data_IF_606491326834
#
_entry.id   IF_606491326834
#
_cell.length_a   1.000
_cell.length_b   1.000
_cell.length_c   1.000
_cell.angle_alpha   90.00
_cell.angle_beta   90.00
_cell.angle_gamma   90.00
#
_symmetry.space_group_name_H-M   'P 1'
#
loop_
_entity.id
_entity.type
_entity.pdbx_description
1 polymer ?
#
# COMPACT_ATOMS: atom_id res chain seq x y z
N UNK A 1 34.38 41.19 56.67
CA UNK A 1 35.80 40.48 56.24
C UNK A 1 35.99 39.55 56.89
N UNK A 2 35.92 38.56 55.58
CA UNK A 2 36.13 36.87 55.44
C UNK A 2 35.12 35.91 56.42
N UNK A 3 34.29 35.02 55.78
CA UNK A 3 35.17 34.10 54.44
C UNK A 3 33.96 32.80 54.41
N UNK A 4 33.41 32.41 53.43
CA UNK A 4 33.64 30.92 52.72
C UNK A 4 33.14 30.01 53.83
N UNK A 5 32.05 29.65 53.41
CA UNK A 5 32.32 27.84 53.15
C UNK A 5 30.97 27.52 52.35
N UNK A 6 31.69 26.73 51.70
CA UNK A 6 30.77 26.19 50.23
C UNK A 6 30.34 24.12 50.64
N UNK A 7 29.05 24.50 50.25
CA UNK A 7 28.56 22.69 50.29
C UNK A 7 27.69 22.93 48.80
N UNK A 8 28.91 21.87 48.22
CA UNK A 8 28.34 21.42 47.22
C UNK A 8 27.67 20.52 47.27
N UNK A 9 25.86 20.18 47.03
CA UNK A 9 25.01 19.09 46.49
C UNK A 9 25.19 19.29 44.88
N UNK A 10 25.24 17.87 44.21
CA UNK A 10 25.67 17.28 43.30
C UNK A 10 24.29 16.86 42.47
N UNK A 11 23.53 17.79 41.82
CA UNK A 11 22.64 17.47 40.98
C UNK A 11 22.39 16.45 40.32
N UNK A 12 22.19 15.08 40.79
CA UNK A 12 22.16 13.96 39.79
C UNK A 12 20.97 14.03 38.54
N UNK A 13 21.32 14.66 37.46
CA UNK A 13 20.83 14.55 36.00
C UNK A 13 20.81 13.03 35.62
N UNK A 14 19.37 12.39 36.00
CA UNK A 14 19.50 11.05 35.65
C UNK A 14 18.87 11.28 33.98
N UNK A 15 19.93 11.58 33.16
CA UNK A 15 19.64 11.20 31.75
C UNK A 15 19.06 9.78 31.30
N UNK A 16 17.46 10.44 31.16
CA UNK A 16 16.56 8.84 30.42
C UNK A 16 17.03 8.74 29.10
N UNK A 17 17.90 7.69 28.90
CA UNK A 17 17.89 7.20 27.45
C UNK A 17 16.92 6.60 27.07
N UNK A 18 16.37 7.24 26.29
CA UNK A 18 14.75 6.61 26.03
C UNK A 18 15.76 5.69 24.85
N UNK A 19 15.84 4.22 25.12
CA UNK A 19 16.42 3.27 24.38
C UNK A 19 15.31 3.04 23.23
N UNK A 20 15.70 3.83 21.86
CA UNK A 20 14.95 3.98 21.02
C UNK A 20 15.02 2.10 20.17
N UNK A 21 14.54 1.16 20.20
CA UNK A 21 14.14 0.08 20.17
C UNK A 21 14.01 0.16 18.69
N UNK A 22 15.15 -0.42 17.64
CA UNK A 22 15.00 -0.48 16.68
C UNK A 22 13.51 -1.33 15.86
N UNK A 23 12.64 -0.93 15.01
CA UNK A 23 11.33 -1.43 15.26
C UNK A 23 11.55 -2.93 14.36
N UNK A 24 10.90 -3.49 15.18
CA UNK A 24 10.62 -5.16 14.61
C UNK A 24 9.93 -5.21 13.39
N UNK A 25 10.41 -6.12 12.33
CA UNK A 25 10.35 -6.26 10.53
C UNK A 25 9.38 -7.86 11.12
N UNK A 26 8.05 -7.74 10.49
CA UNK A 26 7.33 -9.16 9.92
C UNK A 26 8.62 -9.84 9.57
N UNK A 27 7.93 -11.47 10.12
CA UNK A 27 9.23 -12.30 9.89
C UNK A 27 8.74 -12.99 8.15
N UNK A 28 7.94 -12.63 7.73
CA UNK A 28 8.24 -13.08 6.05
C UNK A 28 7.21 -12.34 4.99
N UNK A 29 7.14 -12.52 3.93
CA UNK A 29 6.05 -12.55 3.01
C UNK A 29 6.67 -10.21 2.63
N UNK A 30 5.74 -10.39 1.74
CA UNK A 30 5.39 -9.08 1.59
C UNK A 30 5.37 -7.73 2.25
N UNK A 31 4.87 -8.59 3.52
CA UNK A 31 5.01 -7.57 4.62
C UNK A 31 5.72 -7.16 5.23
N UNK A 32 7.09 -8.08 5.63
CA UNK A 32 8.23 -7.99 5.83
C UNK A 32 9.18 -7.22 4.85
N UNK A 33 9.22 -7.73 3.55
CA UNK A 33 9.81 -6.90 2.70
C UNK A 33 9.49 -5.62 2.17
N UNK A 34 8.11 -5.08 2.63
CA UNK A 34 7.91 -3.66 2.45
C UNK A 34 7.66 -2.76 3.57
N UNK A 35 8.20 -3.93 4.52
CA UNK A 35 8.66 -2.83 5.80
C UNK A 35 10.06 -2.55 5.92
N UNK A 36 10.84 -3.73 5.58
CA UNK A 36 12.33 -3.38 5.01
C UNK A 36 12.29 -2.23 3.96
N UNK A 37 11.78 -2.36 2.73
CA UNK A 37 11.87 -1.43 2.20
C UNK A 37 11.68 0.01 2.49
N UNK A 38 10.90 0.54 2.78
CA UNK A 38 10.16 1.43 3.76
C UNK A 38 11.43 1.74 4.40
N UNK A 39 12.11 0.69 5.27
CA UNK A 39 12.41 1.72 6.84
C UNK A 39 13.63 1.72 6.33
N UNK A 40 14.62 0.78 5.46
CA UNK A 40 15.85 0.93 5.09
C UNK A 40 16.56 0.88 3.31
N UNK A 41 15.24 1.01 3.00
CA UNK A 41 15.95 1.35 1.21
C UNK A 41 14.99 1.87 0.45
N UNK A 42 14.64 3.01 0.78
CA UNK A 42 13.18 3.61 0.22
C UNK A 42 13.56 3.94 -1.39
N UNK A 43 14.72 3.74 -1.28
CA UNK A 43 15.74 4.96 -2.61
C UNK A 43 15.23 3.22 -3.68
N UNK A 44 14.83 2.09 -3.11
CA UNK A 44 14.89 1.14 -4.08
C UNK A 44 13.56 0.82 -4.49
N UNK A 45 12.26 1.61 -3.64
CA UNK A 45 11.28 1.08 -3.71
C UNK A 45 11.09 3.32 -4.56
N UNK A 46 11.14 3.28 -4.31
CA UNK A 46 11.14 4.88 -5.48
C UNK A 46 11.59 4.53 -6.79
N UNK A 47 12.63 3.54 -7.28
CA UNK A 47 12.99 3.30 -8.39
C UNK A 47 12.10 2.14 -9.06
N UNK A 48 11.65 0.96 -8.43
CA UNK A 48 10.84 0.97 -8.39
C UNK A 48 9.28 1.28 -9.31
N UNK A 49 8.57 2.51 -8.00
CA UNK A 49 8.00 3.44 -8.40
C UNK A 49 8.12 3.91 -9.66
N UNK A 50 9.15 4.41 -10.15
CA UNK A 50 9.92 5.20 -11.23
C UNK A 50 9.92 4.48 -12.74
N UNK A 51 10.24 3.24 -12.66
CA UNK A 51 10.62 1.88 -13.53
C UNK A 51 8.40 1.77 -14.47
N UNK A 52 8.12 1.93 -13.17
CA UNK A 52 6.69 1.61 -13.86
C UNK A 52 5.74 2.26 -14.29
N UNK A 53 6.23 4.02 -13.78
CA UNK A 53 5.57 5.16 -14.59
C UNK A 53 4.70 5.23 -12.98
N UNK A 54 4.70 5.02 -11.67
CA UNK A 54 4.00 5.59 -10.74
C UNK A 54 4.25 6.39 -9.95
N UNK A 55 6.17 6.97 -10.65
CA UNK A 55 6.54 8.16 -10.56
C UNK A 55 6.62 8.93 -11.54
N UNK A 56 6.85 10.29 -11.90
CA UNK A 56 7.40 10.70 -12.70
C UNK A 56 8.70 11.28 -12.24
N UNK A 57 9.68 11.45 -12.94
CA UNK A 57 11.05 12.12 -12.61
C UNK A 57 11.45 13.25 -12.12
N UNK A 58 12.35 12.72 -10.70
CA UNK A 58 12.92 14.06 -9.94
C UNK A 58 11.30 13.81 -8.70
N UNK A 59 10.39 13.11 -8.98
CA UNK A 59 8.97 12.94 -8.22
C UNK A 59 9.93 12.24 -6.65
N UNK A 60 9.37 12.26 -5.60
CA UNK A 60 9.73 11.73 -4.13
C UNK A 60 8.17 11.17 -3.46
N UNK A 61 7.87 10.30 -2.76
CA UNK A 61 7.33 9.83 -2.15
C UNK A 61 7.49 9.85 -0.75
N UNK A 62 6.63 10.93 0.51
CA UNK A 62 6.26 11.39 1.84
C UNK A 62 5.25 9.67 2.01
N UNK A 63 5.55 8.63 2.98
CA UNK A 63 5.65 7.41 3.47
C UNK A 63 4.47 7.34 4.21
N UNK A 64 3.36 7.44 4.55
CA UNK A 64 2.17 7.86 5.66
C UNK A 64 2.54 6.26 6.47
N UNK A 65 2.43 5.29 5.79
CA UNK A 65 2.63 3.73 6.64
C UNK A 65 2.87 3.19 5.37
N UNK A 66 3.41 1.67 5.67
CA UNK A 66 3.71 1.47 7.21
C UNK A 66 5.45 1.95 7.84
N UNK A 67 5.10 2.68 8.83
CA UNK A 67 6.07 3.49 9.43
C UNK A 67 6.80 2.83 10.86
N UNK A 68 7.86 3.06 11.15
CA UNK A 68 8.79 1.57 12.11
C UNK A 68 8.40 2.81 13.75
N UNK A 69 8.49 3.82 13.38
CA UNK A 69 7.82 3.98 14.40
C UNK A 69 6.66 4.43 15.07
N UNK A 70 5.24 3.76 14.30
CA UNK A 70 4.04 3.26 14.38
C UNK A 70 3.91 2.47 14.24
N UNK A 71 5.25 1.02 14.77
CA UNK A 71 5.15 -0.17 14.85
C UNK A 71 4.80 -1.01 13.17
N UNK A 72 4.75 -0.21 12.24
CA UNK A 72 4.48 -0.43 10.64
C UNK A 72 3.28 -1.06 10.41
N UNK A 73 2.21 0.05 11.32
CA UNK A 73 0.52 -0.24 11.07
C UNK A 73 0.02 0.01 9.53
N UNK A 74 -0.94 -0.98 9.13
CA UNK A 74 -1.74 -0.99 7.74
C UNK A 74 -2.72 -0.36 8.00
N UNK A 75 -3.78 0.55 7.45
CA UNK A 75 -4.75 1.17 7.40
C UNK A 75 -5.84 0.73 6.42
N UNK A 76 -7.01 0.64 7.17
CA UNK A 76 -8.38 0.56 6.38
C UNK A 76 -9.37 1.79 6.59
N UNK A 77 -10.33 1.95 6.21
CA UNK A 77 -11.73 2.69 5.71
C UNK A 77 -11.28 3.96 6.32
N UNK A 78 -11.91 4.80 6.90
CA UNK A 78 -11.46 6.20 7.29
C UNK A 78 -10.20 6.66 8.11
N UNK A 79 -9.73 5.31 8.47
CA UNK A 79 -8.47 5.80 8.63
C UNK A 79 -7.29 5.48 7.52
N UNK A 80 -7.20 5.09 6.64
CA UNK A 80 -6.94 5.65 5.08
C UNK A 80 -6.84 6.86 5.15
N UNK A 81 -7.95 7.64 4.70
CA UNK A 81 -8.44 9.32 4.56
C UNK A 81 -7.73 9.89 5.55
N UNK A 82 -7.63 9.70 6.97
CA UNK A 82 -6.92 10.47 8.03
C UNK A 82 -5.14 10.24 8.15
N UNK A 83 -4.62 9.39 7.40
CA UNK A 83 -3.27 8.58 7.31
C UNK A 83 -3.07 9.49 5.91
N UNK A 84 -3.83 10.26 4.92
CA UNK A 84 -3.37 10.60 3.86
C UNK A 84 -3.74 12.24 3.82
N UNK A 85 -3.87 12.59 4.87
CA UNK A 85 -4.42 13.90 5.12
C UNK A 85 -5.86 14.45 4.55
N UNK A 86 -6.93 13.69 3.92
CA UNK A 86 -7.89 13.68 3.14
C UNK A 86 -9.10 13.84 4.81
N UNK A 87 -9.28 15.43 4.42
CA UNK A 87 -10.37 16.03 5.60
C UNK A 87 -11.46 15.72 5.02
N UNK A 88 -11.92 15.53 3.73
CA UNK A 88 -13.42 15.71 3.17
C UNK A 88 -13.62 15.26 2.13
N UNK A 89 -14.27 13.98 1.57
CA UNK A 89 -14.62 13.41 0.17
C UNK A 89 -15.45 14.37 -0.67
N UNK A 90 -14.70 14.94 -1.58
CA UNK A 90 -15.99 16.37 -2.11
C UNK A 90 -17.09 15.92 -3.07
N UNK A 91 -17.17 14.19 -2.91
CA UNK A 91 -18.66 13.73 -3.96
C UNK A 91 -19.15 13.02 -3.29
N UNK A 92 -18.69 11.63 -2.98
CA UNK A 92 -19.81 10.61 -2.29
C UNK A 92 -18.49 10.16 -1.10
N UNK A 93 -19.40 10.34 0.05
CA UNK A 93 -18.09 9.40 1.54
C UNK A 93 -18.15 7.86 1.49
N UNK A 94 -17.22 7.87 1.70
CA UNK A 94 -16.71 6.41 2.50
C UNK A 94 -18.05 5.28 2.06
N UNK A 95 -18.82 5.65 3.34
CA UNK A 95 -19.76 4.65 3.76
C UNK A 95 -20.93 4.51 2.44
N UNK A 96 -21.56 5.49 1.66
CA UNK A 96 -22.03 5.84 0.52
C UNK A 96 -21.24 4.53 -0.31
N UNK A 97 -19.63 4.33 -0.24
CA UNK A 97 -19.48 3.68 -1.58
C UNK A 97 -18.95 2.19 -1.44
N UNK A 98 -18.92 2.09 0.06
CA UNK A 98 -18.49 0.47 0.40
C UNK A 98 -18.74 0.77 2.30
N UNK A 99 -19.04 -0.51 2.31
CA UNK A 99 -19.27 -1.12 3.70
C UNK A 99 -18.53 -0.75 4.67
N UNK A 100 -18.54 -0.56 5.71
CA UNK A 100 -17.31 -1.09 7.19
C UNK A 100 -17.07 -2.23 6.52
N UNK A 101 -15.29 -2.02 6.88
CA UNK A 101 -14.81 -3.15 6.06
C UNK A 101 -14.02 -3.37 5.09
N UNK A 102 -13.83 -2.29 4.51
CA UNK A 102 -13.27 -2.06 3.72
C UNK A 102 -11.44 -2.22 3.40
N UNK A 103 -10.62 -2.53 2.49
CA UNK A 103 -9.36 -2.95 2.41
C UNK A 103 -8.24 -2.60 3.51
N UNK A 104 -7.74 -3.40 3.03
CA UNK A 104 -6.50 -3.17 4.29
C UNK A 104 -5.33 -2.63 3.18
N UNK A 105 -5.07 -1.69 3.47
CA UNK A 105 -3.37 -1.19 2.14
C UNK A 105 -2.33 -1.44 3.33
N UNK A 106 -1.37 -1.76 2.58
CA UNK A 106 0.42 -2.82 2.78
C UNK A 106 0.60 -1.53 2.99
N UNK A 107 0.68 -0.50 2.12
CA UNK A 107 1.08 1.22 2.37
C UNK A 107 0.41 1.93 2.06
N UNK A 108 0.44 3.37 2.43
CA UNK A 108 -0.05 4.91 1.75
C UNK A 108 0.95 5.70 2.24
N UNK A 109 1.40 6.57 0.91
CA UNK A 109 2.41 7.66 0.80
C UNK A 109 1.62 9.05 -0.15
N UNK A 110 1.93 10.17 0.03
CA UNK A 110 1.90 11.46 -0.66
C UNK A 110 2.71 11.72 -1.40
N UNK A 111 2.57 11.75 -3.23
CA UNK A 111 3.49 12.23 -3.88
C UNK A 111 4.25 13.79 -3.39
N UNK A 112 5.47 13.96 -4.07
CA UNK A 112 6.04 15.43 -3.87
C UNK A 112 4.98 16.43 -4.99
N UNK A 113 3.79 16.17 -5.67
CA UNK A 113 2.83 16.75 -6.47
C UNK A 113 1.73 16.37 -6.14
N UNK A 114 1.79 15.93 -4.84
CA UNK A 114 0.42 16.05 -4.46
C UNK A 114 -0.91 14.35 -4.53
N UNK A 115 -0.07 13.68 -5.29
CA UNK A 115 -0.78 12.50 -5.73
C UNK A 115 -1.02 11.25 -4.10
N UNK A 116 -1.81 10.80 -4.37
CA UNK A 116 -1.92 9.86 -3.36
C UNK A 116 -1.73 8.47 -3.72
N UNK A 117 -0.71 7.92 -2.96
CA UNK A 117 -0.14 6.57 -3.47
C UNK A 117 -1.71 5.48 -2.40
N UNK A 118 -1.64 4.63 -2.76
CA UNK A 118 -2.78 3.26 -2.87
C UNK A 118 -1.93 2.34 -3.08
N UNK A 119 -0.66 1.45 -2.33
CA UNK A 119 -0.12 -0.03 -2.28
C UNK A 119 -0.56 -1.27 -1.60
N UNK A 120 -0.81 -2.06 -2.80
CA UNK A 120 -1.29 -3.42 -2.67
C UNK A 120 -0.29 -4.31 -2.75
N UNK A 121 0.49 -4.80 -1.81
CA UNK A 121 1.88 -5.89 -1.62
C UNK A 121 2.01 -6.98 -1.88
N UNK A 122 2.81 -7.71 -2.74
CA UNK A 122 2.58 -9.71 -2.92
C UNK A 122 3.72 -9.93 -3.03
N UNK A 123 3.98 -11.00 -2.37
CA UNK A 123 5.25 -11.69 -2.54
C UNK A 123 5.77 -13.60 -3.17
N UNK A 124 4.30 -13.84 -3.58
CA UNK A 124 3.50 -15.06 -3.96
C UNK A 124 2.42 -15.04 -4.85
N UNK A 125 2.28 -15.55 -5.87
CA UNK A 125 1.23 -15.33 -7.06
C UNK A 125 0.03 -15.94 -6.88
N UNK A 126 -0.21 -17.08 -5.65
CA UNK A 126 -1.32 -17.68 -5.00
C UNK A 126 -1.76 -16.64 -3.89
N UNK A 127 -1.48 -15.96 -3.47
CA UNK A 127 -2.14 -14.64 -2.93
C UNK A 127 -2.65 -13.69 -3.88
N UNK A 128 -2.77 -13.63 -5.19
CA UNK A 128 -3.52 -12.75 -6.04
C UNK A 128 -4.85 -13.93 -6.65
N UNK A 129 -5.15 -14.73 -5.57
CA UNK A 129 -6.18 -15.54 -6.28
C UNK A 129 -6.97 -15.70 -4.97
N UNK A 130 -7.51 -14.41 -4.67
CA UNK A 130 -8.38 -13.92 -3.62
C UNK A 130 -9.47 -14.73 -3.77
N UNK A 131 -10.41 -15.49 -2.75
CA UNK A 131 -11.85 -15.74 -2.93
C UNK A 131 -12.72 -14.66 -2.95
N UNK A 132 -13.91 -15.11 -3.06
CA UNK A 132 -15.00 -14.16 -3.24
C UNK A 132 -15.02 -13.53 -1.83
N UNK A 133 -15.96 -12.20 -1.93
CA UNK A 133 -16.52 -11.61 -0.79
C UNK A 133 -16.84 -12.51 0.51
N UNK A 134 -16.51 -11.93 1.47
CA UNK A 134 -17.30 -12.81 2.67
C UNK A 134 -18.23 -12.51 3.50
N UNK A 135 -18.40 -10.88 2.88
CA UNK A 135 -19.73 -9.94 3.26
C UNK A 135 -20.75 -10.94 3.45
N UNK A 136 -21.66 -10.06 4.67
CA UNK A 136 -23.47 -10.42 4.65
C UNK A 136 -23.86 -9.98 3.06
N UNK A 137 -25.31 -10.58 3.11
CA UNK A 137 -25.96 -9.87 1.86
C UNK A 137 -26.40 -8.47 1.63
N UNK A 138 -26.26 -7.87 2.57
CA UNK A 138 -26.96 -6.41 2.38
C UNK A 138 -25.42 -5.46 2.11
N UNK A 139 -24.44 -5.98 2.93
CA UNK A 139 -23.34 -5.52 2.52
C UNK A 139 -22.66 -6.08 1.25
N UNK A 140 -23.07 -6.45 0.74
CA UNK A 140 -22.86 -7.34 -0.53
C UNK A 140 -23.51 -6.95 -1.73
N UNK A 141 -24.58 -6.24 -1.24
CA UNK A 141 -24.96 -5.44 -2.50
C UNK A 141 -24.40 -4.28 -2.62
N UNK A 142 -23.86 -3.08 -1.97
CA UNK A 142 -23.22 -2.29 -1.70
C UNK A 142 -21.92 -2.56 -2.38
N UNK A 143 -21.45 -3.45 -1.92
CA UNK A 143 -19.99 -4.14 -2.72
C UNK A 143 -19.90 -4.15 -3.96
N UNK A 144 -21.20 -5.25 -4.65
CA UNK A 144 -21.24 -5.47 -5.66
C UNK A 144 -21.83 -4.42 -6.86
N UNK A 145 -22.08 -3.23 -6.48
CA UNK A 145 -23.05 -2.24 -6.69
C UNK A 145 -21.41 -1.19 -7.05
N UNK A 146 -20.60 -0.82 -6.35
CA UNK A 146 -18.93 -0.35 -6.20
C UNK A 146 -18.59 -0.83 -6.73
N UNK A 147 -18.31 -1.94 -6.90
CA UNK A 147 -17.41 -3.38 -8.29
C UNK A 147 -18.35 -2.66 -9.52
N UNK A 148 -19.50 -2.46 -9.79
CA UNK A 148 -19.85 -2.70 -11.19
C UNK A 148 -19.83 -1.02 -11.34
N UNK A 149 -19.78 -0.24 -10.59
CA UNK A 149 -19.14 1.06 -11.17
C UNK A 149 -18.16 1.03 -11.17
N UNK A 150 -16.84 0.68 -10.71
CA UNK A 150 -15.54 0.61 -11.12
C UNK A 150 -15.05 -0.10 -12.32
N UNK A 151 -16.36 -1.09 -12.64
CA UNK A 151 -15.92 -2.31 -13.54
C UNK A 151 -16.04 -1.29 -14.87
N UNK A 152 -17.62 -0.69 -15.14
CA UNK A 152 -17.59 0.05 -15.96
C UNK A 152 -16.88 0.95 -16.39
N UNK A 153 -16.02 1.37 -15.79
CA UNK A 153 -15.24 2.65 -15.97
C UNK A 153 -14.07 2.19 -16.69
N UNK A 154 -13.48 0.92 -16.19
CA UNK A 154 -11.96 0.39 -16.92
C UNK A 154 -12.36 -0.33 -17.74
N UNK A 155 -13.35 -1.39 -17.76
CA UNK A 155 -14.16 -2.51 -18.65
C UNK A 155 -15.22 -1.66 -19.15
N UNK A 156 -15.90 -1.39 -19.86
CA UNK A 156 -17.16 -0.80 -20.21
C UNK A 156 -18.14 -2.05 -21.17
N UNK A 157 -16.95 -2.52 -21.56
CA UNK A 157 -17.95 -3.77 -22.07
C UNK A 157 -17.70 -5.21 -21.58
N UNK A 158 -16.36 -5.54 -20.47
CA UNK A 158 -16.71 -6.46 -19.97
C UNK A 158 -18.12 -6.68 -19.11
N UNK A 159 -18.40 -8.13 -19.03
CA UNK A 159 -19.05 -8.75 -17.96
C UNK A 159 -18.62 -9.70 -16.83
N UNK A 160 -17.11 -8.97 -17.04
CA UNK A 160 -16.58 -10.22 -15.89
C UNK A 160 -17.12 -9.66 -14.29
N UNK A 161 -17.40 -11.28 -13.67
CA UNK A 161 -18.20 -10.78 -12.09
C UNK A 161 -16.68 -10.63 -10.95
N UNK A 162 -16.93 -9.47 -10.40
CA UNK A 162 -16.07 -8.73 -9.71
C UNK A 162 -15.88 -9.17 -8.42
N UNK A 163 -16.86 -9.85 -7.75
CA UNK A 163 -17.41 -9.77 -6.44
C UNK A 163 -16.62 -11.41 -5.67
N UNK A 164 -16.18 -12.11 -7.02
CA UNK A 164 -15.78 -13.69 -6.84
C UNK A 164 -14.33 -13.72 -6.76
N UNK A 165 -13.64 -14.71 -7.59
CA UNK A 165 -12.16 -14.49 -8.09
C UNK A 165 -11.44 -13.38 -8.12
N UNK A 166 -11.12 -13.15 -7.40
CA UNK A 166 -9.96 -12.28 -7.58
C UNK A 166 -9.99 -11.03 -6.92
N UNK A 167 -11.66 -11.30 -6.10
CA UNK A 167 -12.13 -9.81 -5.38
C UNK A 167 -10.94 -9.29 -4.65
N UNK A 168 -10.05 -9.17 -4.36
CA UNK A 168 -8.83 -8.01 -3.46
C UNK A 168 -8.62 -7.68 -5.19
N UNK A 169 -7.81 -7.99 -5.68
CA UNK A 169 -7.61 -7.02 -6.51
C UNK A 169 -8.60 -6.26 -7.56
N UNK A 170 -9.89 -6.88 -7.66
CA UNK A 170 -11.02 -6.00 -7.91
C UNK A 170 -11.40 -4.27 -6.79
N UNK A 171 -11.37 -5.17 -5.29
CA UNK A 171 -11.47 -4.27 -4.85
C UNK A 171 -10.51 -3.01 -4.85
N UNK A 172 -9.18 -3.11 -4.63
CA UNK A 172 -8.46 -2.42 -4.82
C UNK A 172 -8.83 -1.39 -6.62
N UNK A 173 -8.91 -2.40 -7.16
CA UNK A 173 -9.34 -1.18 -8.77
C UNK A 173 -10.53 -0.08 -8.01
N UNK A 174 -11.60 -0.90 -7.10
CA UNK A 174 -12.65 0.13 -6.97
C UNK A 174 -12.12 1.30 -6.02
N UNK A 175 -11.44 1.12 -5.12
CA UNK A 175 -10.61 2.19 -4.73
C UNK A 175 -10.37 3.17 -4.96
N UNK A 176 -9.64 3.03 -6.47
CA UNK A 176 -8.85 3.45 -7.08
C UNK A 176 -9.65 4.30 -8.05
N UNK A 177 -10.75 4.05 -8.45
CA UNK A 177 -11.53 4.66 -8.60
C UNK A 177 -12.73 5.84 -7.76
N UNK A 178 -12.88 4.92 -6.99
CA UNK A 178 -13.67 5.93 -5.77
C UNK A 178 -12.60 7.55 -5.43
N UNK A 179 -11.09 7.08 -5.78
CA UNK A 179 -10.44 8.50 -5.22
C UNK A 179 -10.57 9.15 -6.46
N UNK A 180 -9.99 8.84 -7.65
CA UNK A 180 -9.40 9.41 -8.89
C UNK A 180 -10.52 9.71 -9.22
N UNK A 181 -11.89 9.58 -9.94
CA UNK A 181 -12.85 9.44 -10.76
C UNK A 181 -14.24 10.04 -9.40
N UNK A 182 -14.72 9.45 -8.69
CA UNK A 182 -15.92 9.83 -7.95
C UNK A 182 -15.55 10.88 -6.98
N UNK A 183 -14.19 11.22 -6.87
CA UNK A 183 -14.32 12.27 -6.03
C UNK A 183 -12.94 13.18 -6.52
N UNK A 184 -12.60 12.97 -7.45
CA UNK A 184 -11.63 13.72 -8.41
C UNK A 184 -10.30 13.69 -7.28
N UNK A 185 -10.20 13.06 -6.47
CA UNK A 185 -8.99 13.18 -5.86
C UNK A 185 -7.67 12.57 -6.59
N UNK A 186 -6.29 13.10 -6.77
CA UNK A 186 -5.22 12.33 -7.75
C UNK A 186 -4.65 11.16 -7.06
N UNK A 187 -4.33 10.30 -7.34
CA UNK A 187 -4.23 8.95 -6.95
C UNK A 187 -3.91 8.05 -7.95
N UNK A 188 -3.01 6.95 -7.17
CA UNK A 188 -2.27 6.11 -8.14
C UNK A 188 -2.36 5.00 -7.37
N UNK A 189 -2.95 3.97 -7.93
CA UNK A 189 -2.57 1.93 -7.63
C UNK A 189 -1.20 1.54 -7.67
N UNK A 190 -0.79 0.70 -6.76
CA UNK A 190 0.55 0.92 -7.26
C UNK A 190 0.65 -1.36 -6.45
N UNK A 191 0.17 -2.05 -7.09
CA UNK A 191 0.55 -3.48 -7.01
C UNK A 191 2.06 -3.54 -7.00
N UNK A 192 2.77 -3.39 -5.85
CA UNK A 192 4.02 -3.85 -5.85
C UNK A 192 4.06 -5.45 -5.34
N UNK A 193 4.93 -5.77 -6.45
CA UNK A 193 5.47 -7.47 -6.12
C UNK A 193 6.89 -7.34 -6.29
N UNK A 194 6.95 -8.32 -5.24
CA UNK A 194 8.32 -8.96 -4.64
C UNK A 194 8.71 -10.22 -5.83
N UNK A 195 10.19 -10.49 -5.86
CA UNK A 195 10.76 -11.17 -6.85
C UNK A 195 11.50 -11.54 -5.80
N UNK A 196 12.39 -13.07 -5.95
CA UNK A 196 13.09 -13.52 -5.36
C UNK A 196 12.67 -13.55 -3.69
N UNK A 197 11.97 -13.74 -3.16
CA UNK A 197 10.40 -14.05 -1.96
C UNK A 197 11.19 -15.24 -1.38
N UNK A 198 12.50 -15.76 -1.37
CA UNK A 198 12.23 -17.13 -1.38
C UNK A 198 11.95 -17.58 0.35
N UNK A 199 11.87 -16.64 1.23
CA UNK A 199 10.85 -16.89 2.53
C UNK A 199 9.18 -17.28 2.75
N UNK A 200 8.75 -17.00 1.06
CA UNK A 200 7.80 -17.64 0.86
C UNK A 200 7.38 -18.83 -0.50
N UNK A 201 9.10 -18.68 -1.07
CA UNK A 201 8.55 -19.28 -2.06
C UNK A 201 8.25 -18.46 -3.29
N UNK A 202 8.29 -17.38 -3.41
CA UNK A 202 7.93 -16.34 -4.42
C UNK A 202 8.32 -16.05 -5.74
N UNK A 203 7.86 -15.94 -6.81
CA UNK A 203 8.80 -15.76 -8.22
C UNK A 203 9.75 -15.45 -8.38
N UNK A 204 10.70 -15.80 -8.88
CA UNK A 204 12.23 -15.45 -9.20
C UNK A 204 11.92 -14.35 -10.29
N UNK A 205 10.98 -14.48 -10.96
CA UNK A 205 11.17 -12.99 -11.97
C UNK A 205 10.17 -11.93 -12.41
N UNK A 206 10.37 -10.89 -12.67
CA UNK A 206 9.18 -10.02 -13.22
C UNK A 206 8.27 -10.58 -14.23
N UNK A 207 9.18 -11.63 -15.13
CA UNK A 207 8.08 -12.90 -16.20
C UNK A 207 7.16 -12.68 -15.74
N UNK A 208 7.22 -13.87 -14.46
CA UNK A 208 6.17 -14.23 -14.27
C UNK A 208 5.35 -13.48 -13.23
N UNK A 209 5.44 -12.65 -12.81
CA UNK A 209 4.23 -11.79 -12.44
C UNK A 209 4.12 -11.46 -13.41
N UNK A 210 4.18 -10.72 -14.77
CA UNK A 210 3.51 -10.41 -15.58
C UNK A 210 2.49 -11.28 -16.32
N UNK A 211 3.21 -12.70 -16.20
CA UNK A 211 2.23 -13.82 -16.97
C UNK A 211 1.06 -13.75 -15.49
N UNK A 212 0.95 -14.09 -14.55
CA UNK A 212 0.29 -13.68 -13.74
C UNK A 212 -1.13 -12.16 -13.69
N UNK A 213 -0.01 -11.53 -14.08
CA UNK A 213 -1.10 -10.08 -14.19
C UNK A 213 -1.99 -10.52 -15.35
N UNK A 214 -1.25 -10.72 -16.19
CA UNK A 214 -1.93 -11.06 -17.24
C UNK A 214 -3.01 -12.01 -17.76
N UNK A 215 -3.34 -12.74 -16.83
CA UNK A 215 -4.09 -13.50 -16.53
C UNK A 215 -5.17 -12.96 -15.32
N UNK A 216 -4.60 -12.06 -14.45
CA UNK A 216 -5.85 -11.54 -13.51
C UNK A 216 -5.90 -10.87 -14.84
N UNK A 217 -5.96 -9.62 -15.58
CA UNK A 217 -6.45 -9.00 -16.56
C UNK A 217 -7.45 -9.52 -17.01
N UNK A 218 -7.19 -10.54 -18.01
CA UNK A 218 -7.65 -11.49 -18.70
C UNK A 218 -9.27 -11.43 -18.21
N UNK A 219 -9.37 -12.45 -16.81
CA UNK A 219 -10.34 -12.85 -16.37
C UNK A 219 -10.86 -11.70 -15.18
N UNK A 220 -10.79 -10.64 -14.92
CA UNK A 220 -11.67 -9.18 -14.85
C UNK A 220 -11.92 -8.61 -15.91
N UNK A 221 -11.42 -9.10 -17.31
CA UNK A 221 -11.68 -8.41 -18.57
C UNK A 221 -11.46 -6.95 -18.52
N UNK A 222 -10.23 -6.62 -17.74
CA UNK A 222 -9.46 -5.32 -17.88
C UNK A 222 -8.64 -5.31 -19.36
N UNK A 223 -8.37 -3.69 -19.64
CA UNK A 223 -7.01 -3.86 -20.64
C UNK A 223 -5.53 -4.46 -19.65
N UNK A 224 -4.75 -4.84 -20.78
CA UNK A 224 -3.22 -5.11 -20.13
C UNK A 224 -2.72 -4.15 -20.06
N UNK A 225 -3.25 -3.16 -20.23
CA UNK A 225 -2.31 -1.89 -19.40
C UNK A 225 -3.25 -0.74 -18.90
N UNK A 226 -3.16 -0.15 -17.28
CA UNK A 226 -4.10 0.56 -17.21
C UNK A 226 -3.49 1.66 -16.16
N UNK A 227 -2.02 2.10 -17.02
CA UNK A 227 -1.19 3.06 -16.65
C UNK A 227 -2.37 4.37 -16.70
N UNK A 228 -2.58 4.57 -17.68
CA UNK A 228 -3.76 5.56 -18.25
C UNK A 228 -4.66 5.95 -17.13
N UNK A 229 -5.11 4.87 -16.52
CA UNK A 229 -6.07 5.17 -15.28
C UNK A 229 -5.70 5.12 -13.58
N UNK A 230 -4.57 5.37 -13.56
CA UNK A 230 -3.45 5.39 -12.66
C UNK A 230 -3.27 4.51 -11.70
N UNK A 231 -3.40 2.74 -12.47
CA UNK A 231 -2.79 1.70 -12.04
C UNK A 231 -1.65 1.17 -12.59
N UNK A 232 -0.65 0.73 -11.64
CA UNK A 232 0.56 0.18 -11.98
C UNK A 232 1.34 -0.89 -11.45
N UNK A 233 1.79 -2.01 -11.55
CA UNK A 233 2.55 -2.62 -11.31
C UNK A 233 3.97 -2.56 -11.21
N UNK A 234 4.59 -2.36 -9.93
CA UNK A 234 6.34 -2.14 -9.67
C UNK A 234 6.79 -3.83 -9.19
N UNK A 235 8.25 -3.40 -9.34
CA UNK A 235 8.90 -4.73 -8.98
C UNK A 235 10.01 -4.45 -8.03
N UNK A 236 10.03 -5.22 -7.12
CA UNK A 236 11.49 -5.03 -6.23
C UNK A 236 12.01 -6.08 -6.09
N UNK A 237 13.25 -6.76 -6.22
CA UNK A 237 13.88 -7.51 -6.31
C UNK A 237 14.14 -7.99 -4.66
N UNK A 238 14.08 -9.17 -3.96
CA UNK A 238 13.68 -9.28 -2.64
C UNK A 238 15.59 -9.38 -1.66
N UNK A 239 16.12 -10.12 -2.70
CA UNK A 239 17.74 -10.16 -3.00
C UNK A 239 18.26 -9.10 -2.07
N UNK A 240 18.21 -7.88 -3.18
CA UNK A 240 18.68 -6.33 -2.71
C UNK A 240 18.62 -5.87 -1.03
N UNK A 241 16.91 -6.38 -0.66
CA UNK A 241 16.91 -6.15 0.62
C UNK A 241 17.43 -7.00 1.70
N UNK A 242 17.48 -8.65 1.29
CA UNK A 242 17.88 -9.26 2.43
C UNK A 242 19.33 -8.50 2.94
N UNK A 243 20.43 -8.10 2.34
CA UNK A 243 21.51 -7.56 2.79
C UNK A 243 21.21 -6.32 3.79
N UNK A 244 20.32 -5.56 3.30
CA UNK A 244 20.00 -4.27 4.26
C UNK A 244 19.07 -5.17 5.47
N UNK A 245 18.12 -5.86 5.29
CA UNK A 245 17.71 -6.52 6.39
C UNK A 245 18.43 -6.80 7.95
N UNK A 246 19.70 -6.96 7.72
CA UNK A 246 20.80 -7.62 8.20
C UNK A 246 21.91 -6.87 9.20
N UNK A 247 21.62 -5.57 8.43
CA UNK A 247 22.14 -4.49 8.81
C UNK A 247 21.78 -3.62 10.06
#
# INVERSE_FOLDING_TARGET
>A
MTDADRSDDIGRHATLFTTVTSPLFATRGSQRWLQVAVARAPELLQEALRTSGALDYGETVDWKSPLGTENFCEYRDGAVLRCLGIDHLPNRKLSEFWPAGGPVWDALGTTSEGRHLLVEAKAHIAEAASPASQASEKSLEVIRSSLAEARRYYSPRSTAEWSGSLYQYANRLAFQYFFAKVNGLPSRLVFLNFCNAVDVSGPESEAEWHGATKLIHSLLGVPDDLRNRGVFHAFVDARKLTDIALQ
#
